data_IF_402410623176
#
_entry.id   IF_402410623176
#
_cell.length_a   1.000
_cell.length_b   1.000
_cell.length_c   1.000
_cell.angle_alpha   90.00
_cell.angle_beta   90.00
_cell.angle_gamma   90.00
#
_symmetry.space_group_name_H-M   'P 1'
#
loop_
_entity.id
_entity.type
_entity.pdbx_description
1 polymer ?
#
# COMPACT_ATOMS: atom_id res chain seq x y z
N UNK A 1 -4.44 26.27 -7.35
CA UNK A 1 -3.02 25.37 -6.66
C UNK A 1 -3.08 24.95 -5.26
N UNK A 2 -3.40 23.97 -4.24
CA UNK A 2 -3.14 23.76 -3.31
C UNK A 2 -1.45 23.78 -2.74
N UNK A 3 -1.69 24.40 -1.39
CA UNK A 3 -0.56 24.24 -0.58
C UNK A 3 -0.87 23.34 0.56
N UNK A 4 0.27 22.55 0.50
CA UNK A 4 0.12 21.89 2.26
C UNK A 4 1.83 21.01 2.19
N UNK A 5 1.79 22.01 4.16
CA UNK A 5 2.86 21.57 4.53
C UNK A 5 3.34 19.97 4.81
N UNK A 6 4.37 19.71 4.72
CA UNK A 6 4.77 18.14 5.01
C UNK A 6 4.21 17.40 5.82
N UNK A 7 4.28 17.71 7.10
CA UNK A 7 4.05 17.74 8.42
C UNK A 7 2.83 17.96 8.54
N UNK A 8 1.56 18.50 8.36
CA UNK A 8 0.46 18.30 8.05
C UNK A 8 -0.09 17.33 7.32
N UNK A 9 0.23 16.91 5.73
CA UNK A 9 0.36 15.94 4.79
C UNK A 9 0.05 14.71 5.65
N UNK A 10 1.57 14.54 6.54
CA UNK A 10 1.62 12.98 7.15
C UNK A 10 0.51 12.79 8.04
N UNK A 11 0.63 14.22 8.93
CA UNK A 11 0.06 13.65 10.53
C UNK A 11 -2.04 13.75 9.73
N UNK A 12 -2.50 13.91 8.14
CA UNK A 12 -3.82 13.79 7.61
C UNK A 12 -3.38 12.41 7.46
N UNK A 13 -2.44 11.97 6.81
CA UNK A 13 -2.48 10.23 6.35
C UNK A 13 -2.39 10.06 8.11
N UNK A 14 -2.39 10.06 8.58
CA UNK A 14 -2.11 9.39 10.17
C UNK A 14 -0.74 8.56 10.68
N UNK A 15 0.22 9.77 9.63
CA UNK A 15 1.69 8.51 9.78
C UNK A 15 2.80 9.55 11.25
N UNK A 16 3.31 9.43 11.71
CA UNK A 16 4.42 10.14 12.22
C UNK A 16 5.08 10.73 11.38
N UNK A 17 5.82 11.95 12.07
CA UNK A 17 6.22 12.97 11.37
C UNK A 17 8.17 12.97 10.92
N UNK A 18 7.97 11.40 11.04
CA UNK A 18 9.83 10.95 10.62
C UNK A 18 9.44 10.59 8.96
N UNK A 19 8.08 10.33 8.57
CA UNK A 19 7.78 10.23 7.26
C UNK A 19 8.38 10.94 6.37
N UNK A 20 7.99 12.27 6.92
CA UNK A 20 8.94 13.70 6.22
C UNK A 20 9.94 13.06 5.59
N UNK A 21 11.38 12.44 6.56
CA UNK A 21 12.29 12.23 6.05
C UNK A 21 12.41 11.21 5.04
N UNK A 22 11.53 10.32 5.25
CA UNK A 22 11.78 9.55 4.63
C UNK A 22 11.03 9.58 3.04
N UNK A 23 10.30 10.33 2.62
CA UNK A 23 9.70 11.25 1.66
C UNK A 23 11.15 11.66 0.93
N UNK A 24 11.52 12.60 1.80
CA UNK A 24 12.76 13.32 1.13
C UNK A 24 13.76 12.72 0.68
N UNK A 25 13.78 11.49 0.91
CA UNK A 25 15.10 10.70 1.21
C UNK A 25 14.83 9.90 -0.16
N UNK A 26 13.26 9.43 -0.54
CA UNK A 26 13.71 8.68 -1.91
C UNK A 26 13.99 9.57 -3.18
N UNK A 27 14.73 8.38 -3.78
CA UNK A 27 15.14 8.55 -5.34
C UNK A 27 14.25 8.17 -6.65
N UNK A 28 14.38 9.08 -7.37
CA UNK A 28 13.18 8.83 -8.64
C UNK A 28 13.00 6.75 -9.14
N UNK A 29 11.87 6.78 -9.40
CA UNK A 29 11.22 5.80 -9.22
C UNK A 29 11.15 4.90 -8.00
N UNK A 30 11.90 5.16 -6.77
CA UNK A 30 11.63 4.24 -5.13
C UNK A 30 10.05 4.62 -4.64
N UNK A 31 9.30 3.99 -3.96
CA UNK A 31 8.21 4.23 -3.29
C UNK A 31 8.25 4.09 -1.88
N UNK A 32 7.70 5.39 -1.24
CA UNK A 32 7.75 5.07 0.26
C UNK A 32 5.93 4.46 0.33
N UNK A 33 5.42 3.33 1.05
CA UNK A 33 4.54 2.75 1.29
C UNK A 33 4.10 3.25 2.74
N UNK A 34 2.32 3.84 2.31
CA UNK A 34 2.02 4.38 3.67
C UNK A 34 1.19 3.06 4.17
N UNK A 35 0.82 1.86 3.61
CA UNK A 35 0.26 0.91 4.51
C UNK A 35 -0.59 0.02 2.84
N UNK A 36 -0.92 -1.01 2.94
CA UNK A 36 -0.98 -2.21 1.44
C UNK A 36 -1.54 -3.33 2.41
N UNK A 37 -2.67 -3.50 2.12
CA UNK A 37 -2.89 -5.26 2.05
C UNK A 37 -3.68 -5.56 0.73
N UNK A 38 -3.84 -6.95 0.30
CA UNK A 38 -3.99 -7.97 -0.40
C UNK A 38 -4.27 -9.20 -0.22
N UNK A 39 -5.68 -9.37 -0.07
CA UNK A 39 -6.39 -10.52 0.20
C UNK A 39 -6.90 -10.50 -1.18
N UNK A 40 -7.04 -12.40 -1.24
CA UNK A 40 -7.75 -13.11 -2.56
C UNK A 40 -9.36 -13.51 -1.54
N UNK A 41 -10.46 -13.37 -2.09
CA UNK A 41 -11.56 -14.00 -1.04
C UNK A 41 -12.36 -14.74 -2.17
N UNK A 42 -12.57 -15.77 -2.12
CA UNK A 42 -13.65 -16.70 -2.87
C UNK A 42 -15.23 -16.17 -3.11
N UNK A 43 -15.41 -16.07 -4.06
CA UNK A 43 -16.74 -15.40 -4.99
C UNK A 43 -17.51 -16.56 -5.83
N UNK A 44 -18.10 -17.36 -5.87
CA UNK A 44 -18.93 -18.04 -6.65
C UNK A 44 -17.72 -19.22 -7.29
N UNK A 45 -17.44 -18.85 -8.35
CA UNK A 45 -16.57 -19.60 -9.24
C UNK A 45 -15.30 -18.82 -9.73
N UNK A 46 -15.30 -17.80 -8.63
CA UNK A 46 -13.83 -16.43 -9.12
C UNK A 46 -13.25 -16.37 -7.77
N UNK A 47 -12.19 -16.09 -8.34
CA UNK A 47 -11.32 -15.91 -7.05
C UNK A 47 -11.03 -14.21 -7.37
N UNK A 48 -11.03 -13.30 -6.01
CA UNK A 48 -11.26 -11.87 -6.26
C UNK A 48 -10.44 -11.60 -5.15
N UNK A 49 -9.53 -10.59 -5.66
CA UNK A 49 -8.22 -9.40 -4.71
C UNK A 49 -9.45 -8.48 -4.47
N UNK A 50 -9.42 -8.15 -3.21
CA UNK A 50 -9.31 -6.95 -2.25
C UNK A 50 -8.62 -6.57 -1.85
N UNK A 51 -8.36 -5.35 -2.07
CA UNK A 51 -7.37 -4.57 -1.75
C UNK A 51 -7.29 -2.90 -1.32
N UNK A 52 -6.32 -2.78 0.01
CA UNK A 52 -6.51 -1.30 0.56
C UNK A 52 -5.19 -1.19 0.23
N UNK A 53 -4.59 0.49 -0.46
CA UNK A 53 -2.96 0.34 -0.02
C UNK A 53 -3.20 1.92 -0.22
N UNK A 54 -1.68 2.90 0.45
CA UNK A 54 -1.44 3.76 -0.29
C UNK A 54 -0.11 3.99 -0.20
N UNK A 55 0.66 4.99 -1.23
CA UNK A 55 1.81 5.07 -1.44
C UNK A 55 1.85 6.50 -2.22
N UNK A 56 3.42 6.50 -1.71
CA UNK A 56 3.93 7.78 -2.70
C UNK A 56 5.19 7.53 -3.62
N UNK A 57 4.88 7.13 -4.99
CA UNK A 57 6.17 7.03 -5.70
C UNK A 57 7.02 8.49 -5.97
N UNK A 58 8.69 8.75 -5.75
CA UNK A 58 8.99 9.45 -7.30
C UNK A 58 8.99 9.22 -8.31
N UNK A 59 8.07 10.28 -9.23
CA UNK A 59 8.21 9.84 -10.61
C UNK A 59 9.95 10.46 -10.61
N UNK A 60 10.36 11.81 -10.90
CA UNK A 60 11.66 12.25 -11.26
C UNK A 60 11.78 13.16 -10.24
N UNK A 61 12.64 13.83 -10.52
CA UNK A 61 13.55 14.71 -9.86
C UNK A 61 12.30 16.53 -9.14
N UNK A 62 11.90 16.36 -8.03
CA UNK A 62 11.12 17.00 -7.32
C UNK A 62 9.88 16.61 -7.73
N UNK A 63 9.39 15.75 -8.67
CA UNK A 63 8.11 14.63 -9.03
C UNK A 63 7.19 13.88 -8.04
N UNK A 64 6.19 13.71 -7.10
CA UNK A 64 6.03 12.98 -6.64
C UNK A 64 4.60 12.49 -7.46
N UNK A 65 4.25 11.07 -6.96
CA UNK A 65 2.57 10.83 -7.29
C UNK A 65 2.28 9.88 -5.89
N UNK A 66 1.35 10.46 -5.26
CA UNK A 66 0.30 10.21 -4.75
C UNK A 66 -0.34 8.66 -5.15
N UNK A 67 -0.32 7.55 -4.91
CA UNK A 67 -2.06 6.52 -4.74
C UNK A 67 -2.22 6.17 -3.76
N UNK A 68 -3.97 6.24 -3.85
CA UNK A 68 -4.49 5.29 -2.74
C UNK A 68 -5.74 4.55 -3.06
N UNK A 69 -6.05 3.33 -3.25
CA UNK A 69 -6.61 2.45 -3.45
C UNK A 69 -7.61 1.74 -2.76
N UNK A 70 -8.78 1.76 -2.22
CA UNK A 70 -9.78 1.07 -1.42
C UNK A 70 -11.05 -0.02 -1.93
N UNK A 71 -10.58 -1.01 -2.04
CA UNK A 71 -11.51 -2.04 -2.75
C UNK A 71 -12.22 -3.32 -1.68
N UNK A 72 -11.85 -3.07 0.18
CA UNK A 72 -12.13 -3.54 1.00
C UNK A 72 -13.57 -3.46 1.13
N UNK A 73 -14.49 -4.44 1.26
CA UNK A 73 -15.87 -4.04 1.67
C UNK A 73 -16.02 -4.22 3.25
N UNK A 74 -15.41 -3.15 3.92
CA UNK A 74 -15.48 -3.31 5.16
C UNK A 74 -17.10 -3.36 5.89
N UNK A 75 -17.61 -2.19 4.86
CA UNK A 75 -19.26 -1.94 5.57
C UNK A 75 -19.65 -1.77 4.02
N UNK A 76 -21.12 -2.19 3.92
CA UNK A 76 -22.03 -1.83 2.97
C UNK A 76 -21.81 -0.90 2.09
N UNK A 77 -22.27 0.86 2.78
CA UNK A 77 -21.66 2.20 2.87
C UNK A 77 -20.68 2.88 2.54
N UNK A 78 -19.65 1.66 2.80
CA UNK A 78 -18.25 2.60 2.31
C UNK A 78 -18.12 2.31 0.74
N UNK A 79 -17.94 3.29 -0.20
CA UNK A 79 -17.29 3.48 -1.48
C UNK A 79 -15.72 2.80 -1.31
N UNK A 80 -16.11 2.12 -2.56
CA UNK A 80 -14.70 1.85 -3.47
C UNK A 80 -13.63 3.16 -4.09
N UNK A 81 -12.58 2.98 -3.40
CA UNK A 81 -12.54 4.65 -4.08
C UNK A 81 -10.86 4.25 -4.80
N UNK A 82 -10.64 4.70 -6.15
CA UNK A 82 -9.17 4.99 -6.24
C UNK A 82 -9.22 6.53 -7.01
N UNK A 83 -8.01 7.06 -6.44
CA UNK A 83 -7.17 8.17 -6.49
C UNK A 83 -5.80 7.90 -6.54
N UNK A 84 -5.52 9.28 -7.39
CA UNK A 84 -4.02 9.74 -7.62
C UNK A 84 -4.08 11.04 -7.68
N UNK A 85 -3.15 11.90 -7.42
CA UNK A 85 -2.28 13.23 -8.05
C UNK A 85 -1.23 12.95 -7.98
N UNK A 86 -0.65 14.28 -8.69
CA UNK A 86 0.93 14.94 -8.94
C UNK A 86 1.28 16.00 -7.77
N UNK A 87 2.27 16.26 -7.13
CA UNK A 87 2.75 17.37 -6.51
C UNK A 87 4.44 17.10 -6.59
N UNK A 88 4.59 18.62 -6.32
CA UNK A 88 5.84 18.88 -6.58
C UNK A 88 6.10 19.34 -4.78
N UNK A 89 7.67 18.91 -4.39
CA UNK A 89 8.23 19.05 -3.07
C UNK A 89 8.82 19.98 -3.38
N UNK A 90 8.57 21.56 -2.29
CA UNK A 90 9.24 22.71 -3.00
C UNK A 90 9.59 22.37 -1.44
N UNK A 91 10.89 22.76 -0.82
CA UNK A 91 11.28 22.99 0.10
C UNK A 91 10.59 22.17 1.35
N UNK A 92 9.52 22.39 1.85
CA UNK A 92 8.55 21.90 3.09
C UNK A 92 7.48 21.41 2.53
N UNK A 93 6.44 22.24 1.39
CA UNK A 93 5.30 22.46 1.26
C UNK A 93 5.17 21.59 -0.66
N UNK A 94 3.99 20.96 0.15
CA UNK A 94 3.66 20.56 -1.18
C UNK A 94 2.86 20.90 -1.84
N UNK A 95 3.33 21.38 -3.49
CA UNK A 95 1.90 21.78 -4.28
C UNK A 95 1.79 20.61 -5.01
N UNK A 96 0.38 20.78 -5.39
CA UNK A 96 -0.46 20.02 -6.22
C UNK A 96 -0.82 21.32 -6.79
N UNK A 97 -0.86 20.95 -8.61
CA UNK A 97 -1.13 21.26 -9.73
C UNK A 97 -2.67 21.22 -10.44
N UNK A 98 -3.28 19.65 -10.11
CA UNK A 98 -3.87 19.51 -10.46
C UNK A 98 -5.74 19.73 -10.14
N UNK A 99 -6.41 20.00 -10.95
CA UNK A 99 -7.88 20.35 -10.88
C UNK A 99 -8.70 19.50 -9.74
N UNK A 100 -8.43 18.10 -10.02
CA UNK A 100 -9.08 17.27 -9.15
C UNK A 100 -8.07 17.06 -7.59
N UNK A 101 -7.37 17.65 -7.64
CA UNK A 101 -6.38 17.30 -6.37
C UNK A 101 -6.78 17.32 -4.94
N UNK A 102 -8.22 18.51 -4.87
CA UNK A 102 -9.01 18.52 -3.33
C UNK A 102 -9.40 17.28 -3.03
N UNK A 103 -10.35 16.88 -4.02
CA UNK A 103 -11.03 15.54 -3.88
C UNK A 103 -9.89 14.55 -4.32
N UNK A 104 -9.06 14.05 -4.47
CA UNK A 104 -8.05 12.86 -5.23
C UNK A 104 -7.16 12.57 -3.87
N UNK A 105 -6.86 14.13 -2.88
CA UNK A 105 -6.49 14.12 -1.57
C UNK A 105 -7.56 13.51 -0.56
N UNK A 106 -8.84 14.33 -0.30
CA UNK A 106 -9.62 13.68 0.75
C UNK A 106 -9.62 12.44 0.89
N UNK A 107 -9.70 11.86 -0.58
CA UNK A 107 -10.08 10.55 -0.58
C UNK A 107 -8.80 9.80 -0.06
N UNK A 108 -7.44 9.90 -0.71
CA UNK A 108 -6.35 9.39 -0.33
C UNK A 108 -6.09 9.78 1.28
N UNK A 109 -6.72 10.52 2.07
CA UNK A 109 -6.20 10.84 3.72
C UNK A 109 -7.71 9.65 4.45
N UNK A 110 -8.43 9.75 3.73
CA UNK A 110 -9.32 8.59 4.01
C UNK A 110 -8.87 6.78 4.76
N UNK A 111 -8.24 6.91 2.93
CA UNK A 111 -8.03 5.67 2.85
C UNK A 111 -6.74 5.48 3.58
N UNK A 112 -5.63 6.39 4.03
CA UNK A 112 -4.62 6.22 4.50
C UNK A 112 -5.16 6.46 6.31
N UNK A 113 -6.39 6.71 6.83
CA UNK A 113 -6.84 6.77 7.74
C UNK A 113 -7.22 5.30 8.51
N UNK A 114 -8.30 4.72 7.38
CA UNK A 114 -8.73 3.12 7.00
C UNK A 114 -7.72 2.23 7.57
N UNK A 115 -6.28 2.21 6.80
CA UNK A 115 -5.06 1.80 6.63
C UNK A 115 -4.39 1.56 7.75
N UNK A 116 -4.42 2.99 8.62
CA UNK A 116 -4.16 2.81 10.21
C UNK A 116 -5.15 2.46 11.11
N UNK A 117 -6.52 2.35 10.63
CA UNK A 117 -7.09 1.57 11.80
C UNK A 117 -6.64 -0.17 11.35
N UNK A 118 -6.64 -0.43 10.33
CA UNK A 118 -6.63 -2.14 9.98
C UNK A 118 -5.05 -2.73 10.35
N UNK A 119 -3.94 -1.87 10.58
CA UNK A 119 -2.75 -2.21 11.12
C UNK A 119 -2.81 -2.42 12.41
N UNK A 120 -3.64 -1.34 13.09
CA UNK A 120 -3.91 -1.52 14.59
C UNK A 120 -4.36 -2.83 15.00
N UNK A 121 -5.76 -3.44 14.06
CA UNK A 121 -6.42 -4.74 14.43
C UNK A 121 -5.49 -5.68 13.51
N UNK A 122 -4.70 -5.37 12.59
CA UNK A 122 -4.07 -6.52 12.25
C UNK A 122 -2.27 -6.72 13.36
N UNK A 123 -1.70 -5.45 13.93
CA UNK A 123 -1.12 -5.81 14.95
C UNK A 123 -1.18 -6.58 15.70
N UNK A 124 -2.76 -6.14 16.70
CA UNK A 124 -3.01 -6.81 17.46
C UNK A 124 -2.91 -8.39 17.17
N UNK A 125 -3.72 -9.09 16.41
CA UNK A 125 -3.86 -10.23 15.96
C UNK A 125 -3.16 -10.65 15.73
N UNK A 126 -1.73 -10.26 14.86
CA UNK A 126 -0.36 -10.73 15.21
C UNK A 126 0.73 -10.81 15.73
N UNK A 127 0.16 -10.09 16.89
CA UNK A 127 1.38 -10.26 17.88
C UNK A 127 0.85 -11.35 19.05
N UNK A 128 -0.55 -12.37 18.65
CA UNK A 128 -0.90 -13.19 19.69
C UNK A 128 -0.47 -14.70 18.68
N UNK A 129 0.12 -14.26 17.31
CA UNK A 129 0.56 -15.67 16.63
C UNK A 129 2.22 -15.38 17.10
N UNK A 130 2.59 -16.72 17.01
CA UNK A 130 3.99 -17.11 17.72
C UNK A 130 4.46 -16.97 16.39
N UNK A 131 6.18 -16.09 16.77
CA UNK A 131 7.06 -15.42 15.95
C UNK A 131 7.27 -15.82 14.53
N UNK A 132 7.40 -17.85 14.60
CA UNK A 132 7.11 -18.13 13.29
C UNK A 132 6.33 -18.58 12.38
N UNK A 133 4.86 -18.59 13.22
CA UNK A 133 4.30 -18.16 12.35
C UNK A 133 3.70 -17.02 11.44
N UNK A 134 3.89 -15.73 11.65
CA UNK A 134 3.90 -14.51 11.90
C UNK A 134 4.78 -13.92 10.12
N UNK A 135 4.48 -14.14 9.22
CA UNK A 135 4.60 -13.66 8.12
C UNK A 135 5.27 -12.02 8.22
N UNK A 136 5.10 -11.40 8.92
CA UNK A 136 5.43 -10.30 9.16
C UNK A 136 6.83 -9.74 9.81
N UNK A 137 6.45 -10.38 11.21
CA UNK A 137 8.39 -11.06 12.12
C UNK A 137 8.73 -11.98 11.37
N UNK A 138 8.75 -12.82 10.93
CA UNK A 138 9.20 -13.52 9.80
C UNK A 138 10.45 -13.17 9.10
N UNK A 139 10.13 -11.81 8.18
CA UNK A 139 10.29 -11.49 7.48
C UNK A 139 11.15 -9.99 7.95
N UNK A 140 11.24 -9.72 8.90
CA UNK A 140 11.10 -8.26 9.85
C UNK A 140 10.41 -7.12 9.12
N UNK A 141 9.48 -7.18 8.60
CA UNK A 141 8.38 -6.22 8.20
C UNK A 141 7.57 -6.09 8.46
N UNK A 142 7.26 -4.32 8.98
CA UNK A 142 6.15 -3.72 9.61
C UNK A 142 4.95 -3.94 8.82
N UNK A 143 4.00 -4.11 10.19
CA UNK A 143 2.63 -4.88 9.73
C UNK A 143 1.89 -3.84 8.39
N UNK A 144 1.35 -4.46 7.57
CA UNK A 144 0.49 -3.46 6.38
C UNK A 144 1.57 -3.30 5.93
N UNK A 145 2.67 -3.35 5.43
CA UNK A 145 4.21 -2.84 5.08
C UNK A 145 3.99 -1.22 5.56
N UNK A 146 3.27 -0.70 6.34
CA UNK A 146 3.06 0.83 6.86
C UNK A 146 4.54 1.06 6.92
N UNK A 147 5.46 2.42 6.32
CA UNK A 147 6.35 2.99 5.93
C UNK A 147 7.68 2.12 5.51
N UNK A 148 7.48 0.97 4.71
CA UNK A 148 8.19 0.66 4.40
C UNK A 148 8.67 1.68 2.84
N UNK A 149 10.24 1.98 2.90
CA UNK A 149 10.68 1.98 1.33
C UNK A 149 11.07 1.68 0.32
N UNK A 150 10.86 1.22 -0.54
CA UNK A 150 11.59 0.28 -1.94
C UNK A 150 12.07 1.24 -2.78
N UNK A 151 13.60 0.42 -3.42
CA UNK A 151 13.83 0.84 -4.52
C UNK A 151 13.32 0.68 -5.58
N UNK A 152 13.41 0.93 -7.14
CA UNK A 152 12.64 0.24 -8.44
C UNK A 152 12.72 -1.02 -8.47
N UNK A 153 13.42 -1.55 -7.87
CA UNK A 153 12.91 -3.35 -7.73
C UNK A 153 12.70 -3.45 -6.27
N UNK A 154 12.10 -3.05 -6.14
CA UNK A 154 10.94 -3.49 -5.08
C UNK A 154 12.01 -4.01 -3.73
N UNK A 155 13.11 -4.03 -3.77
CA UNK A 155 14.15 -3.91 -2.50
C UNK A 155 13.76 -2.91 -1.57
N UNK A 156 13.65 -3.06 -0.34
CA UNK A 156 13.54 -2.36 1.19
C UNK A 156 14.79 -1.68 1.07
N UNK A 157 14.78 -0.53 1.06
CA UNK A 157 15.48 0.24 1.03
C UNK A 157 16.69 0.39 2.44
N UNK A 158 16.38 0.53 4.11
CA UNK A 158 16.61 -0.12 5.17
C UNK A 158 16.59 -1.43 5.06
N UNK A 159 17.83 -1.66 5.40
CA UNK A 159 18.23 -3.36 6.25
C UNK A 159 17.28 -3.59 7.03
N UNK A 160 16.78 -4.65 7.02
CA UNK A 160 15.38 -5.71 8.03
C UNK A 160 16.28 -6.77 8.64
N UNK A 161 15.79 -6.81 9.85
CA UNK A 161 16.50 -8.25 10.75
C UNK A 161 15.64 -9.09 10.88
N UNK A 162 16.10 -10.16 9.58
CA UNK A 162 15.54 -11.29 9.94
C UNK A 162 15.91 -12.01 10.61
N UNK A 163 14.77 -13.25 11.17
CA UNK A 163 14.91 -13.66 12.31
C UNK A 163 14.71 -15.16 12.01
N UNK A 164 14.57 -15.40 10.73
CA UNK A 164 14.40 -17.18 10.02
C UNK A 164 14.65 -16.79 9.46
N UNK A 165 15.49 -18.21 8.87
CA UNK A 165 16.08 -18.53 7.32
C UNK A 165 15.37 -19.97 6.95
N UNK A 166 14.94 -20.44 5.75
CA UNK A 166 15.05 -22.04 5.34
C UNK A 166 16.30 -22.28 4.88
N UNK A 167 16.17 -23.63 5.63
CA UNK A 167 17.30 -24.43 5.50
C UNK A 167 16.76 -25.49 4.99
N UNK A 168 16.88 -26.53 4.08
CA UNK A 168 16.58 -27.66 3.93
C UNK A 168 15.33 -28.04 3.82
N UNK A 169 14.39 -27.22 3.75
CA UNK A 169 13.09 -27.07 3.52
C UNK A 169 12.45 -26.88 4.86
N UNK A 170 13.18 -26.39 5.67
CA UNK A 170 12.85 -26.29 7.13
C UNK A 170 12.78 -24.79 7.51
N UNK A 171 12.09 -24.21 8.27
CA UNK A 171 11.74 -22.61 8.76
C UNK A 171 12.91 -22.66 10.33
N UNK A 172 14.47 -22.01 10.25
CA UNK A 172 15.27 -22.11 11.19
C UNK A 172 15.01 -20.95 11.57
N UNK A 173 14.83 -20.72 12.83
CA UNK A 173 14.60 -19.24 14.05
C UNK A 173 16.03 -19.02 14.89
N UNK A 174 16.58 -18.11 14.32
CA UNK A 174 17.50 -17.60 14.88
C UNK A 174 17.74 -16.25 15.77
N UNK A 175 18.02 -16.56 17.41
CA UNK A 175 18.24 -15.52 18.11
C UNK A 175 18.86 -14.21 17.80
N UNK A 176 19.83 -14.37 17.32
CA UNK A 176 20.34 -12.94 16.74
C UNK A 176 20.24 -13.09 15.19
N UNK A 177 18.96 -11.87 14.79
CA UNK A 177 18.38 -11.86 13.41
C UNK A 177 19.77 -11.46 13.02
N UNK A 178 19.48 -11.85 10.95
CA UNK A 178 20.21 -11.50 9.70
C UNK A 178 19.97 -9.94 9.40
N UNK A 179 20.92 -9.01 9.30
CA UNK A 179 20.31 -7.63 8.60
C UNK A 179 20.62 -7.72 7.16
N UNK A 180 19.59 -7.70 6.48
CA UNK A 180 19.56 -7.70 5.45
C UNK A 180 18.43 -6.82 4.82
N UNK A 181 18.93 -6.68 3.46
CA UNK A 181 17.67 -5.60 2.70
C UNK A 181 16.54 -6.76 1.73
N UNK A 182 15.40 -6.70 1.83
CA UNK A 182 14.84 -7.93 1.28
C UNK A 182 14.13 -7.43 0.26
N UNK A 183 14.15 -8.51 -0.87
CA UNK A 183 13.59 -7.90 -2.14
C UNK A 183 11.81 -8.83 -1.93
N UNK A 184 11.21 -7.62 -2.48
CA UNK A 184 9.81 -8.27 -2.62
C UNK A 184 8.97 -8.51 -3.94
N UNK A 185 10.26 -8.30 -4.65
CA UNK A 185 9.75 -8.82 -5.95
C UNK A 185 8.33 -9.56 -6.34
N UNK A 186 8.94 -11.15 -6.07
CA UNK A 186 7.74 -12.16 -5.93
C UNK A 186 6.70 -11.71 -5.46
N UNK A 187 6.28 -10.95 -4.36
CA UNK A 187 5.15 -10.55 -3.62
C UNK A 187 4.65 -9.17 -4.09
N UNK A 188 4.99 -8.30 -4.55
CA UNK A 188 5.23 -7.18 -5.26
C UNK A 188 3.40 -7.04 -5.71
N UNK A 189 2.86 -7.51 -6.19
CA UNK A 189 1.37 -7.33 -6.97
C UNK A 189 0.67 -7.28 -5.30
N UNK A 190 0.82 -8.57 -4.27
CA UNK A 190 0.00 -8.57 -3.06
C UNK A 190 0.41 -7.71 -2.23
N UNK A 191 1.79 -6.26 -2.80
CA UNK A 191 1.53 -4.72 -2.17
C UNK A 191 1.44 -3.40 -2.88
N UNK A 192 1.43 -3.68 -3.88
CA UNK A 192 1.14 -2.83 -5.09
C UNK A 192 0.23 -3.08 -5.96
N UNK A 193 -1.05 -3.65 -5.40
CA UNK A 193 -1.98 -3.84 -6.65
C UNK A 193 -1.92 -2.72 -7.75
N UNK A 194 -1.84 -3.67 -8.94
CA UNK A 194 -2.01 -2.28 -9.90
C UNK A 194 -3.51 -1.75 -9.69
N UNK A 195 -4.29 -0.67 -10.02
CA UNK A 195 -5.70 -0.40 -9.57
C UNK A 195 -6.62 -0.81 -10.77
N UNK A 196 -6.08 -1.00 -11.98
CA UNK A 196 -7.20 -1.15 -13.13
C UNK A 196 -6.82 -2.63 -12.94
N UNK A 197 -6.25 -3.77 -12.08
CA UNK A 197 -6.97 -4.75 -11.94
C UNK A 197 -7.56 -4.68 -10.82
N UNK A 198 -7.63 -4.57 -9.59
CA UNK A 198 -8.49 -4.26 -8.54
C UNK A 198 -9.74 -3.52 -8.87
N UNK A 199 -9.70 -2.79 -9.90
CA UNK A 199 -10.87 -1.93 -10.40
C UNK A 199 -11.65 -3.14 -11.34
N UNK A 200 -11.16 -4.67 -11.77
CA UNK A 200 -11.59 -4.69 -13.18
C UNK A 200 -12.45 -6.03 -11.80
N UNK A 201 -11.60 -6.68 -10.50
CA UNK A 201 -11.99 -7.59 -9.81
C UNK A 201 -12.70 -7.29 -8.74
N UNK A 202 -13.10 -6.33 -8.62
CA UNK A 202 -14.31 -5.64 -8.26
C UNK A 202 -15.89 -5.42 -9.56
N UNK A 203 -15.49 -4.81 -10.68
CA UNK A 203 -16.39 -5.14 -11.37
C UNK A 203 -17.16 -5.93 -10.91
N UNK A 204 -16.52 -7.19 -11.49
CA UNK A 204 -16.76 -8.55 -11.96
C UNK A 204 -17.62 -8.81 -10.35
N UNK A 205 -17.08 -8.83 -9.08
CA UNK A 205 -17.85 -9.25 -8.08
C UNK A 205 -18.91 -8.50 -7.87
N UNK A 206 -19.45 -7.10 -7.87
CA UNK A 206 -20.18 -6.41 -7.88
C UNK A 206 -21.27 -6.65 -9.13
N UNK A 207 -21.36 -7.67 -10.11
CA UNK A 207 -21.94 -7.73 -11.11
C UNK A 207 -21.70 -6.78 -12.03
N UNK A 208 -21.01 -5.57 -12.33
CA UNK A 208 -20.98 -4.69 -13.14
C UNK A 208 -20.34 -4.54 -14.42
N UNK A 209 -19.10 -5.76 -14.41
CA UNK A 209 -18.60 -6.17 -15.08
C UNK A 209 -18.98 -7.46 -15.34
N UNK A 210 -19.31 -8.17 -16.31
CA UNK A 210 -19.97 -9.87 -16.73
C UNK A 210 -19.59 -9.83 -17.97
N UNK A 211 -18.57 -11.14 -18.08
CA UNK A 211 -18.10 -11.93 -19.06
C UNK A 211 -19.43 -12.92 -19.87
N UNK A 212 -20.58 -13.20 -19.55
CA UNK A 212 -21.34 -13.77 -19.61
C UNK A 212 -22.61 -13.09 -20.07
N UNK A 213 -22.33 -11.74 -20.80
CA UNK A 213 -23.36 -11.00 -21.10
C UNK A 213 -23.26 -11.27 -22.92
N UNK A 214 -23.80 -11.97 -23.33
CA UNK A 214 -23.62 -12.39 -25.11
C UNK A 214 -24.55 -10.97 -25.68
N UNK A 215 -25.02 -10.08 -25.00
CA UNK A 215 -25.78 -9.48 -25.11
C UNK A 215 -24.99 -7.98 -26.10
N UNK A 216 -25.00 -7.52 -27.23
CA UNK A 216 -24.08 -6.65 -28.00
C UNK A 216 -24.44 -5.14 -27.08
N UNK A 217 -23.68 -4.46 -27.06
CA UNK A 217 -23.75 -3.31 -26.39
C UNK A 217 -24.34 -2.09 -27.17
N UNK A 218 -25.38 -2.42 -28.39
CA UNK A 218 -25.64 -1.46 -29.32
C UNK A 218 -27.31 -1.77 -29.34
N UNK A 219 -28.29 -2.54 -28.57
CA UNK A 219 -29.35 -3.01 -28.48
C UNK A 219 -30.09 -1.52 -27.28
#
# INVERSE_FOLDING_TARGET
MKLLNTADFFKKCRRPIYYKSRLNKLRNSETLILGSISEEIENQDNTINICAQAYIQKKTKGVYQFTGLWTVPTKPSRPMIWCSGDFRLEKSNLIFCNENSEVNLHNFFLICRWLNILKRVTENDYQSILPQDNYYHMNGLPYVFDGLELTKDYITKTPRVTRFKQISGNFVYYKTGNTAKISLEYNIHKILTPPLKAILDIGILTGSVNFDDDTPPWD
#
